data_IF_545244841634
#
_entry.id   IF_545244841634
#
_cell.length_a   1.000
_cell.length_b   1.000
_cell.length_c   1.000
_cell.angle_alpha   90.00
_cell.angle_beta   90.00
_cell.angle_gamma   90.00
#
_symmetry.space_group_name_H-M   'P 1'
#
loop_
_entity.id
_entity.type
_entity.pdbx_description
1 polymer ?
#
# COMPACT_ATOMS: atom_id res chain seq x y z
N UNK A 1 -14.89 15.59 3.91
CA UNK A 1 -14.88 14.81 4.70
C UNK A 1 -13.82 14.90 5.97
N UNK A 2 -14.33 15.09 6.71
CA UNK A 2 -13.18 15.34 7.94
C UNK A 2 -12.09 14.63 8.47
N UNK A 3 -10.69 14.79 8.57
CA UNK A 3 -10.44 13.56 8.64
C UNK A 3 -9.23 14.24 10.35
N UNK A 4 -9.98 13.51 11.25
CA UNK A 4 -9.01 13.98 12.61
C UNK A 4 -7.39 14.51 12.35
N UNK A 5 -6.78 13.70 11.94
CA UNK A 5 -5.34 14.28 11.74
C UNK A 5 -5.25 14.87 11.01
N UNK A 6 -5.49 15.93 10.21
CA UNK A 6 -5.18 16.82 8.98
C UNK A 6 -6.07 18.01 9.77
N UNK A 7 -7.06 18.33 10.85
CA UNK A 7 -7.90 19.56 10.99
C UNK A 7 -7.35 20.16 12.07
N UNK A 8 -6.95 21.43 12.00
CA UNK A 8 -6.29 21.73 13.12
C UNK A 8 -6.64 21.89 14.71
N UNK A 9 -7.96 22.19 14.28
CA UNK A 9 -9.15 22.12 15.63
C UNK A 9 -9.17 20.82 16.35
N UNK A 10 -8.55 19.21 15.66
CA UNK A 10 -8.55 17.71 16.20
C UNK A 10 -7.24 17.82 16.59
N UNK A 11 -7.39 17.66 17.91
CA UNK A 11 -6.12 16.75 18.53
C UNK A 11 -5.94 14.92 17.60
N UNK A 12 -4.91 15.18 17.24
CA UNK A 12 -4.57 13.83 16.35
C UNK A 12 -4.56 12.88 17.68
N UNK A 13 -4.22 11.71 17.45
CA UNK A 13 -4.25 10.24 17.91
C UNK A 13 -2.50 10.30 18.37
N UNK A 14 -1.18 10.69 18.62
CA UNK A 14 -0.45 10.76 18.93
C UNK A 14 -0.84 11.30 20.20
N UNK A 15 -1.17 10.50 21.65
CA UNK A 15 -1.57 11.01 23.06
C UNK A 15 -1.85 9.88 23.45
N UNK A 16 -1.76 9.57 24.93
CA UNK A 16 -2.46 8.33 25.78
C UNK A 16 -3.66 8.35 25.67
N UNK A 17 -4.43 9.25 26.01
CA UNK A 17 -5.82 8.98 26.27
C UNK A 17 -6.09 9.94 25.02
N UNK A 18 -7.60 9.61 24.35
CA UNK A 18 -8.62 9.96 23.54
C UNK A 18 -9.92 9.64 23.60
N UNK A 19 -10.54 10.82 23.16
CA UNK A 19 -12.09 10.71 22.66
C UNK A 19 -12.54 10.20 21.41
N UNK A 20 -13.42 8.82 20.86
CA UNK A 20 -13.41 8.73 19.81
C UNK A 20 -14.96 9.01 19.87
N UNK A 21 -15.86 8.08 18.70
CA UNK A 21 -17.01 8.06 18.32
C UNK A 21 -17.19 6.48 18.43
N UNK A 22 -17.59 5.89 19.39
CA UNK A 22 -18.34 4.30 19.47
C UNK A 22 -18.03 3.92 18.12
N UNK A 23 -19.62 4.34 17.08
CA UNK A 23 -19.60 3.59 15.91
C UNK A 23 -18.31 3.48 15.27
N UNK A 24 -17.38 4.49 15.38
CA UNK A 24 -16.04 4.54 14.33
C UNK A 24 -14.85 3.91 15.34
N UNK A 25 -15.34 2.56 16.36
CA UNK A 25 -14.30 2.86 17.37
C UNK A 25 -14.19 0.70 17.04
N UNK A 26 -13.18 0.18 16.84
CA UNK A 26 -13.20 -1.25 16.17
C UNK A 26 -12.37 -2.10 17.54
N UNK A 27 -13.03 -3.24 17.71
CA UNK A 27 -12.17 -4.28 18.75
C UNK A 27 -11.29 -4.54 17.92
N UNK A 28 -10.20 -4.85 18.78
CA UNK A 28 -9.03 -5.53 18.55
C UNK A 28 -8.75 -6.71 18.99
N UNK A 29 -8.97 -8.10 18.47
CA UNK A 29 -9.06 -9.54 18.52
C UNK A 29 -8.08 -10.12 19.65
N UNK A 30 -8.51 -10.79 20.28
CA UNK A 30 -7.36 -11.30 21.26
C UNK A 30 -6.25 -11.86 20.39
N UNK A 31 -4.70 -11.78 21.07
CA UNK A 31 -3.88 -12.56 19.95
C UNK A 31 -3.67 -11.22 19.12
N UNK A 32 -3.93 -10.36 18.50
CA UNK A 32 -3.25 -9.73 18.07
C UNK A 32 -3.01 -8.19 18.24
N UNK A 33 -1.19 -8.42 18.15
CA UNK A 33 -0.62 -7.11 19.20
C UNK A 33 -1.16 -5.72 18.18
N UNK A 34 -1.02 -4.74 19.68
CA UNK A 34 -1.20 -3.33 19.54
C UNK A 34 -0.13 -2.74 18.04
N UNK A 35 0.54 -3.55 17.55
CA UNK A 35 1.71 -3.04 16.45
C UNK A 35 0.77 -3.49 15.63
N UNK A 36 0.38 -4.71 15.57
CA UNK A 36 -0.76 -5.38 14.15
C UNK A 36 -1.92 -4.20 14.22
N UNK A 37 -2.53 -3.82 15.10
CA UNK A 37 -3.59 -3.13 15.58
C UNK A 37 -3.45 -1.26 14.57
N UNK A 38 -2.10 -1.06 15.14
CA UNK A 38 -1.80 0.28 14.66
C UNK A 38 -1.73 0.49 13.14
N UNK A 39 -1.14 -0.69 12.41
CA UNK A 39 -1.37 -1.03 10.79
C UNK A 39 -2.44 -1.35 10.50
N UNK A 40 -3.71 -1.54 10.92
CA UNK A 40 -5.33 -1.34 10.35
C UNK A 40 -5.35 -0.42 9.31
N UNK A 41 -4.99 0.64 10.16
CA UNK A 41 -5.60 1.66 9.41
C UNK A 41 -4.67 1.88 7.50
N UNK A 42 -3.41 1.68 7.36
CA UNK A 42 -3.00 1.79 6.40
C UNK A 42 -3.59 0.36 5.36
N UNK A 43 -3.44 -0.60 6.27
CA UNK A 43 -3.67 -1.53 5.61
C UNK A 43 -5.15 -1.82 4.49
N UNK A 44 -6.02 -0.72 5.85
CA UNK A 44 -7.39 -0.62 5.41
C UNK A 44 -7.23 -0.01 3.55
N UNK A 45 -6.30 1.09 3.50
CA UNK A 45 -6.28 1.70 2.37
C UNK A 45 -5.58 0.11 1.22
N UNK A 46 -4.88 -0.47 1.39
CA UNK A 46 -4.55 -1.66 0.67
C UNK A 46 -5.85 -2.11 0.13
N UNK A 47 -6.54 -2.76 1.51
CA UNK A 47 -7.86 -3.71 1.28
C UNK A 47 -8.84 -3.03 0.44
N UNK A 48 -8.96 -1.81 0.80
CA UNK A 48 -10.17 -0.83 0.13
C UNK A 48 -9.80 -0.38 -1.90
N UNK A 49 -8.34 -0.95 -1.96
CA UNK A 49 -7.75 -0.39 -3.57
C UNK A 49 -7.94 -1.60 -3.89
N UNK A 50 -7.62 -3.46 -3.52
CA UNK A 50 -7.42 -4.28 -4.30
C UNK A 50 -9.37 -4.78 -4.40
N UNK A 51 -9.95 -4.29 -3.69
CA UNK A 51 -11.24 -4.74 -3.66
C UNK A 51 -12.27 -3.56 -4.63
N UNK A 52 -11.83 -2.81 -4.68
CA UNK A 52 -12.16 -1.69 -6.02
C UNK A 52 -11.69 -2.22 -7.18
N UNK A 53 -10.46 -2.57 -7.28
CA UNK A 53 -9.55 -2.94 -8.32
C UNK A 53 -10.29 -4.60 -8.95
N UNK A 54 -10.98 -5.07 -7.88
CA UNK A 54 -11.50 -6.40 -8.36
C UNK A 54 -10.61 -7.69 -8.23
N UNK A 55 -9.70 -7.49 -7.19
CA UNK A 55 -8.15 -8.29 -7.59
C UNK A 55 -9.17 -9.40 -6.98
N UNK A 56 -8.69 -10.67 -7.33
CA UNK A 56 -9.13 -12.26 -7.46
C UNK A 56 -8.37 -13.18 -7.63
N UNK A 57 -8.55 -14.16 -7.51
CA UNK A 57 -7.84 -15.34 -7.74
C UNK A 57 -7.97 -15.76 -9.26
N UNK A 58 -7.03 -15.83 -9.78
CA UNK A 58 -6.80 -15.79 -10.89
C UNK A 58 -6.00 -14.76 -12.33
N UNK A 59 -6.41 -13.24 -11.44
CA UNK A 59 -5.82 -12.02 -11.60
C UNK A 59 -4.22 -11.89 -12.10
N UNK A 60 -3.80 -11.43 -13.25
CA UNK A 60 -2.71 -11.18 -13.10
C UNK A 60 -2.20 -9.21 -12.97
N UNK A 61 -1.25 -9.51 -11.22
CA UNK A 61 -1.66 -7.83 -11.12
C UNK A 61 -0.08 -7.43 -11.71
N UNK A 62 0.00 -6.06 -11.51
CA UNK A 62 1.60 -5.52 -11.29
C UNK A 62 1.21 -4.06 -10.48
N UNK A 63 2.09 -3.66 -9.07
CA UNK A 63 1.81 -2.92 -8.17
C UNK A 63 3.22 -2.13 -8.51
N UNK A 64 2.89 -1.11 -8.79
CA UNK A 64 4.09 0.35 -9.06
C UNK A 64 4.10 0.62 -7.77
N UNK A 65 5.47 0.72 -7.10
CA UNK A 65 5.89 1.32 -6.25
C UNK A 65 5.66 0.40 -4.84
N UNK A 66 6.75 0.14 -4.20
CA UNK A 66 7.00 -0.71 -3.07
C UNK A 66 6.87 -0.34 -1.65
N UNK A 67 6.34 0.90 -1.48
CA UNK A 67 6.42 2.08 -0.50
C UNK A 67 5.03 1.33 0.81
N UNK A 68 5.07 1.36 1.57
CA UNK A 68 3.69 1.43 2.73
C UNK A 68 2.57 0.79 2.07
N UNK A 69 1.79 1.56 1.00
CA UNK A 69 0.72 1.53 0.84
C UNK A 69 0.64 0.22 -0.36
N UNK A 70 1.65 0.27 -1.18
CA UNK A 70 1.98 -0.54 -2.30
C UNK A 70 2.01 -1.85 -1.81
N UNK A 71 2.93 -2.21 -0.88
CA UNK A 71 2.95 -3.40 0.15
C UNK A 71 2.10 -3.63 0.59
N UNK A 72 1.13 -2.90 1.57
CA UNK A 72 -0.44 -3.01 1.74
C UNK A 72 -1.58 -3.85 0.88
N UNK A 73 -1.43 -2.71 -0.28
CA UNK A 73 -1.74 -3.43 -1.51
C UNK A 73 -1.82 -4.88 -2.02
N UNK A 74 -0.43 -5.15 -2.27
CA UNK A 74 -0.02 -6.84 -2.16
C UNK A 74 -0.27 -7.89 -1.54
N UNK A 75 -0.27 -7.46 -0.15
CA UNK A 75 -1.11 -8.38 1.65
C UNK A 75 -2.43 -8.54 1.16
N UNK A 76 -3.42 -7.00 0.41
CA UNK A 76 -4.30 -7.72 0.35
C UNK A 76 -5.30 -8.07 -0.99
N UNK A 77 -4.16 -8.10 -1.93
CA UNK A 77 -4.82 -9.11 -3.18
C UNK A 77 -4.09 -10.56 -2.69
N UNK A 78 -3.20 -10.59 -2.16
CA UNK A 78 -2.74 -11.88 -1.74
C UNK A 78 -3.76 -12.52 -0.28
N UNK A 79 -4.52 -11.83 0.18
CA UNK A 79 -5.87 -12.17 1.52
C UNK A 79 -6.59 -12.78 0.74
N UNK A 80 -7.11 -12.20 -0.50
CA UNK A 80 -8.12 -12.31 -1.53
C UNK A 80 -8.15 -13.64 -2.72
N UNK A 81 -7.05 -13.88 -2.31
CA UNK A 81 -6.37 -15.41 -3.26
C UNK A 81 -5.77 -14.66 -4.38
N UNK A 82 -5.29 -14.07 -4.31
CA UNK A 82 -4.47 -13.57 -5.71
C UNK A 82 -2.84 -14.23 -5.88
N UNK A 83 -2.28 -14.93 -6.54
CA UNK A 83 -1.36 -15.68 -6.83
C UNK A 83 -0.13 -15.00 -7.84
N UNK A 84 -0.48 -14.36 -8.65
CA UNK A 84 -0.08 -13.71 -9.50
C UNK A 84 0.15 -12.54 -9.36
N UNK A 85 1.27 -12.07 -8.94
CA UNK A 85 1.80 -10.44 -8.05
C UNK A 85 3.07 -10.00 -8.52
N UNK A 86 3.29 -9.50 -9.31
CA UNK A 86 4.36 -8.72 -9.45
C UNK A 86 4.35 -7.17 -9.10
N UNK A 87 5.51 -6.73 -8.49
CA UNK A 87 6.09 -5.63 -7.75
C UNK A 87 7.39 -4.69 -9.08
N UNK A 88 7.15 -3.55 -8.61
CA UNK A 88 7.99 -2.58 -9.51
C UNK A 88 8.40 -1.42 -8.27
N UNK A 89 9.65 -1.09 -7.96
CA UNK A 89 10.26 -0.20 -7.28
C UNK A 89 11.37 0.09 -7.65
N UNK A 90 12.26 1.15 -7.18
CA UNK A 90 13.85 1.53 -7.36
C UNK A 90 15.10 1.18 -6.33
N UNK A 91 14.00 0.52 -5.27
CA UNK A 91 14.81 0.51 -3.93
C UNK A 91 14.72 -0.84 -3.74
N UNK A 92 16.14 -1.34 -3.52
CA UNK A 92 16.31 -3.07 -3.59
C UNK A 92 15.67 -3.50 -2.17
N UNK A 93 16.07 -2.61 -0.82
CA UNK A 93 15.48 -3.63 0.02
C UNK A 93 13.99 -3.49 0.31
N UNK A 94 13.28 -2.48 -0.74
CA UNK A 94 11.84 -3.12 -0.52
C UNK A 94 11.32 -4.04 -1.54
N UNK A 95 12.27 -4.19 -2.72
CA UNK A 95 11.77 -5.69 -3.27
C UNK A 95 11.90 -6.55 -2.66
N UNK A 96 13.24 -6.65 -1.83
CA UNK A 96 13.54 -7.74 -1.04
C UNK A 96 12.41 -8.05 -0.32
N UNK A 97 11.71 -7.02 0.57
CA UNK A 97 10.38 -6.90 1.43
C UNK A 97 9.19 -7.96 0.84
N UNK A 98 9.10 -6.75 -0.17
CA UNK A 98 7.68 -7.58 -1.13
C UNK A 98 7.96 -9.23 -1.61
N UNK A 99 9.06 -9.46 -2.29
CA UNK A 99 9.31 -10.84 -2.35
C UNK A 99 9.17 -11.78 -1.31
N UNK A 100 9.89 -11.79 0.10
CA UNK A 100 9.31 -11.73 1.43
C UNK A 100 8.21 -11.94 1.94
N UNK A 101 7.55 -10.66 1.42
CA UNK A 101 5.62 -10.72 1.75
C UNK A 101 4.77 -11.51 0.93
N UNK A 102 5.61 -12.12 -0.18
CA UNK A 102 4.94 -13.14 -1.14
C UNK A 102 4.34 -12.40 -2.22
N UNK A 103 5.41 -11.23 -3.09
CA UNK A 103 5.57 -10.83 -4.11
C UNK A 103 5.87 -12.23 -5.15
N UNK A 104 5.22 -12.59 -6.44
CA UNK A 104 5.75 -13.28 -6.94
C UNK A 104 7.31 -13.25 -7.58
N UNK A 105 7.56 -12.08 -8.31
CA UNK A 105 8.16 -11.20 -8.79
C UNK A 105 8.38 -10.07 -8.38
N UNK A 106 9.83 -9.56 -8.60
CA UNK A 106 10.14 -8.15 -7.87
C UNK A 106 10.99 -7.14 -9.30
N UNK A 107 10.90 -6.12 -9.87
CA UNK A 107 11.23 -5.73 -10.85
C UNK A 107 12.07 -4.36 -10.20
N UNK A 108 13.17 -4.06 -10.73
CA UNK A 108 14.14 -2.83 -10.35
C UNK A 108 13.79 -2.48 -11.43
N UNK A 109 13.00 -0.83 -11.11
CA UNK A 109 12.93 -0.02 -12.88
C UNK A 109 14.15 0.55 -12.37
N UNK A 110 15.39 0.75 -11.99
CA UNK A 110 16.35 1.28 -12.48
C UNK A 110 17.51 0.41 -13.18
N UNK A 111 17.30 -0.73 -13.55
CA UNK A 111 18.04 -2.29 -13.72
C UNK A 111 16.99 -2.12 -15.09
N UNK A 112 15.88 -2.28 -15.30
CA UNK A 112 15.25 -2.12 -16.69
C UNK A 112 13.81 -1.64 -16.52
N UNK A 113 13.77 -1.34 -18.17
CA UNK A 113 12.36 -0.80 -18.18
C UNK A 113 11.20 -1.57 -17.68
N UNK A 114 10.46 -1.26 -17.08
CA UNK A 114 9.49 -2.11 -16.21
C UNK A 114 8.26 -2.35 -17.85
N UNK A 115 7.82 -1.88 -18.32
CA UNK A 115 7.03 -1.71 -19.24
C UNK A 115 8.05 -2.91 -20.75
N UNK A 116 8.93 -2.66 -21.39
CA UNK A 116 9.39 -3.51 -22.25
C UNK A 116 9.20 -4.85 -21.10
N UNK A 117 9.96 -4.82 -20.10
CA UNK A 117 10.00 -6.06 -18.85
C UNK A 117 8.59 -6.94 -19.30
N UNK A 118 7.42 -6.03 -18.56
CA UNK A 118 6.12 -7.08 -18.69
C UNK A 118 5.61 -7.48 -20.00
N UNK A 119 5.96 -6.58 -21.21
CA UNK A 119 5.54 -6.73 -22.26
C UNK A 119 6.50 -7.53 -23.40
N UNK A 120 7.51 -8.14 -23.02
CA UNK A 120 7.88 -8.99 -23.67
C UNK A 120 7.39 -10.59 -23.92
N UNK A 121 7.74 -11.29 -24.87
CA UNK A 121 6.56 -12.80 -25.20
C UNK A 121 6.78 -13.24 -24.02
N UNK A 122 8.01 -13.18 -23.05
CA UNK A 122 8.40 -14.26 -22.06
C UNK A 122 7.25 -13.91 -21.09
N UNK A 123 6.29 -12.90 -20.99
CA UNK A 123 5.58 -12.51 -19.36
C UNK A 123 4.13 -12.20 -20.62
N UNK A 124 3.72 -11.02 -20.41
CA UNK A 124 2.21 -10.93 -20.53
C UNK A 124 1.94 -10.60 -22.18
N UNK A 125 3.28 -10.40 -22.83
CA UNK A 125 3.27 -9.73 -24.28
C UNK A 125 2.51 -8.69 -24.92
N UNK A 126 1.41 -8.66 -25.72
CA UNK A 126 0.33 -7.95 -26.12
C UNK A 126 -0.43 -7.88 -25.40
N UNK A 127 -0.84 -9.02 -24.76
CA UNK A 127 -2.16 -9.24 -24.09
C UNK A 127 -1.98 -7.93 -23.09
N UNK A 128 -0.88 -7.87 -21.85
CA UNK A 128 -0.96 -7.62 -21.10
C UNK A 128 -1.06 -7.18 -19.34
N UNK A 129 -1.71 -6.75 -18.45
CA UNK A 129 -1.72 -6.70 -17.51
C UNK A 129 -3.26 -6.78 -16.62
N UNK A 130 -4.17 -8.10 -16.12
CA UNK A 130 -5.53 -7.59 -15.93
C UNK A 130 -5.54 -6.22 -14.74
N UNK A 131 -4.63 -6.11 -13.79
CA UNK A 131 -4.92 -5.01 -12.79
C UNK A 131 -3.28 -4.58 -12.72
N UNK A 132 -3.37 -2.99 -12.94
CA UNK A 132 -2.32 -2.20 -12.48
C UNK A 132 -2.76 -1.29 -11.22
N UNK A 133 -1.78 -1.43 -10.38
CA UNK A 133 -1.95 -0.57 -9.03
C UNK A 133 -0.72 0.53 -9.38
N UNK A 134 -0.62 2.52 -9.36
CA UNK A 134 -0.28 2.77 -9.05
C UNK A 134 -0.26 3.51 -7.93
N UNK A 135 0.84 3.22 -7.03
CA UNK A 135 1.33 3.28 -5.71
C UNK A 135 2.25 4.29 -5.52
N UNK A 136 2.98 5.03 -6.30
CA UNK A 136 3.77 6.14 -6.10
C UNK A 136 3.94 7.07 -5.99
N UNK A 137 2.69 7.75 -6.98
CA UNK A 137 2.41 8.84 -6.91
C UNK A 137 2.93 9.56 -8.07
N UNK A 138 3.40 9.34 -9.46
CA UNK A 138 4.09 9.49 -9.77
C UNK A 138 3.32 9.78 -11.20
N UNK A 139 3.43 11.03 -12.14
CA UNK A 139 3.15 11.16 -13.48
C UNK A 139 3.89 9.81 -14.50
N UNK A 140 5.32 9.38 -13.98
CA UNK A 140 5.76 8.17 -14.46
C UNK A 140 5.37 7.11 -14.39
N UNK A 141 5.18 6.75 -13.17
CA UNK A 141 4.52 5.53 -12.75
C UNK A 141 3.10 5.19 -13.56
N UNK A 142 2.44 6.75 -13.64
CA UNK A 142 1.02 6.37 -14.13
C UNK A 142 0.63 6.37 -15.67
N UNK A 143 1.83 6.56 -16.38
CA UNK A 143 1.84 6.64 -17.58
C UNK A 143 2.48 4.93 -18.03
N UNK A 144 3.74 4.83 -16.96
CA UNK A 144 3.91 3.21 -17.19
C UNK A 144 2.33 1.98 -17.07
N UNK A 145 1.60 2.90 -16.16
CA UNK A 145 -0.01 1.49 -15.71
C UNK A 145 -0.48 1.71 -17.39
N UNK A 146 -0.76 3.21 -17.65
CA UNK A 146 -1.17 2.63 -19.32
C UNK A 146 -0.62 2.00 -20.16
N UNK A 147 0.92 2.00 -20.26
CA UNK A 147 1.35 1.05 -21.09
C UNK A 147 0.93 -0.25 -21.00
N UNK A 148 1.36 -0.96 -19.38
CA UNK A 148 1.47 -2.14 -18.74
C UNK A 148 -0.28 -3.13 -18.89
N UNK A 149 -1.39 -2.08 -18.36
CA UNK A 149 -2.58 -2.53 -18.74
C UNK A 149 -3.29 -3.32 -19.86
N UNK A 150 -3.83 -4.32 -19.85
CA UNK A 150 -4.62 -5.30 -20.81
C UNK A 150 -5.82 -4.60 -21.26
N UNK A 151 -6.42 -5.10 -22.70
CA UNK A 151 -7.50 -4.26 -22.96
C UNK A 151 -8.63 -4.94 -22.15
N UNK A 152 -9.73 -4.36 -21.95
CA UNK A 152 -10.76 -4.55 -20.51
C UNK A 152 -9.97 -4.44 -19.20
N UNK A 153 -8.68 -4.23 -19.39
CA UNK A 153 -8.48 -4.17 -17.62
C UNK A 153 -8.17 -2.99 -17.27
N UNK A 154 -7.66 -3.17 -15.86
CA UNK A 154 -8.12 -1.94 -14.85
C UNK A 154 -6.74 -1.14 -14.39
N UNK A 155 -6.61 0.08 -13.79
CA UNK A 155 -5.77 0.81 -13.50
C UNK A 155 -6.23 1.25 -12.38
N UNK A 156 -5.75 1.17 -10.84
CA UNK A 156 -5.76 1.62 -9.54
C UNK A 156 -5.04 2.64 -9.59
N UNK A 157 -5.45 3.95 -9.58
CA UNK A 157 -4.61 4.97 -9.22
C UNK A 157 -4.71 5.25 -7.30
N UNK A 158 -4.12 4.88 -6.33
CA UNK A 158 -3.54 4.74 -5.58
C UNK A 158 -3.15 5.62 -4.83
N UNK A 159 -2.19 6.32 -5.64
CA UNK A 159 -0.84 7.01 -4.82
C UNK A 159 -0.94 8.48 -5.57
N UNK A 160 -0.93 8.85 -4.22
CA UNK A 160 -1.58 10.81 -4.43
C UNK A 160 -0.43 11.72 -5.36
N UNK A 161 -0.92 11.48 -6.75
CA UNK A 161 -0.27 12.85 -7.51
C UNK A 161 -0.38 14.22 -7.00
N UNK A 162 1.10 14.66 -7.29
CA UNK A 162 1.60 15.88 -6.77
C UNK A 162 1.11 17.31 -7.81
N UNK A 163 1.31 16.57 -9.06
CA UNK A 163 1.06 17.61 -10.64
C UNK A 163 -0.13 16.58 -11.29
N UNK A 164 -0.89 17.33 -12.52
CA UNK A 164 -1.82 17.01 -13.31
C UNK A 164 -0.90 15.47 -14.31
N UNK A 165 -1.28 15.03 -14.16
CA UNK A 165 -0.65 13.69 -15.23
C UNK A 165 -1.61 13.41 -17.08
N UNK A 166 -0.80 13.98 -17.92
CA UNK A 166 -0.98 13.41 -18.92
C UNK A 166 -1.36 12.29 -19.56
N UNK A 167 -2.60 11.45 -19.88
CA UNK A 167 -2.97 10.21 -20.08
C UNK A 167 -2.98 10.44 -21.69
N UNK A 168 -2.39 9.05 -22.42
CA UNK A 168 -2.47 9.12 -23.91
C UNK A 168 -3.33 8.26 -24.13
N UNK A 169 -4.66 8.75 -24.75
CA UNK A 169 -5.92 8.22 -24.95
C UNK A 169 -6.04 7.31 -26.27
N UNK A 170 -5.00 7.31 -27.19
CA UNK A 170 -4.64 6.84 -28.05
C UNK A 170 -4.05 5.34 -27.76
N UNK A 171 -3.56 4.94 -26.81
CA UNK A 171 -2.73 3.65 -26.01
C UNK A 171 -3.79 2.94 -25.20
N UNK A 172 -4.77 4.05 -24.68
CA UNK A 172 -5.70 3.00 -23.95
C UNK A 172 -7.37 3.34 -24.42
N UNK A 173 -7.75 3.36 -25.99
CA UNK A 173 -8.72 2.93 -26.67
C UNK A 173 -9.62 1.26 -26.32
N UNK A 174 -8.62 0.99 -25.47
CA UNK A 174 -9.71 -0.66 -25.86
C UNK A 174 -10.28 -1.31 -24.15
N UNK A 175 -11.11 -0.34 -24.14
CA UNK A 175 -12.07 -0.64 -22.70
C UNK A 175 -11.00 -0.94 -21.22
N UNK A 176 -10.17 0.15 -21.40
CA UNK A 176 -9.13 0.37 -20.03
C UNK A 176 -10.87 1.14 -19.23
N UNK A 177 -10.44 0.48 -17.83
CA UNK A 177 -10.74 1.26 -16.64
C UNK A 177 -9.99 2.06 -15.77
N UNK A 178 -10.13 3.50 -15.44
CA UNK A 178 -9.06 4.11 -14.82
C UNK A 178 -9.62 4.57 -13.65
N UNK A 179 -9.23 3.92 -12.68
CA UNK A 179 -10.21 4.36 -11.10
C UNK A 179 -9.22 5.03 -10.19
N UNK A 180 -9.67 5.77 -9.52
CA UNK A 180 -8.88 6.91 -8.62
C UNK A 180 -9.28 6.03 -6.80
N UNK A 181 -8.18 5.39 -6.17
CA UNK A 181 -9.10 5.28 -4.62
C UNK A 181 -8.54 6.24 -3.50
N UNK A 182 -9.22 6.34 -3.00
CA UNK A 182 -8.95 7.51 -1.50
C UNK A 182 -9.32 6.76 -0.22
N UNK A 183 -8.32 6.63 0.28
CA UNK A 183 -8.15 5.80 1.80
C UNK A 183 -9.19 4.65 1.88
N UNK A 184 -9.87 4.73 2.62
CA UNK A 184 -10.86 3.25 3.05
C UNK A 184 -12.19 3.80 3.27
N UNK A 185 -13.06 3.12 2.61
CA UNK A 185 -14.28 3.43 3.34
C UNK A 185 -15.44 1.57 4.23
N UNK A 186 -15.80 1.26 4.81
CA UNK A 186 -16.30 0.19 5.39
C UNK A 186 -15.83 -1.18 5.26
N UNK A 187 -14.06 -1.14 5.37
CA UNK A 187 -13.30 -2.26 4.97
C UNK A 187 -12.25 -2.31 6.55
N UNK A 188 -12.44 -2.19 7.69
CA UNK A 188 -11.87 -2.00 8.86
C UNK A 188 -11.97 -3.50 9.78
N UNK A 189 -13.68 -3.69 9.65
CA UNK A 189 -13.69 -5.10 10.20
C UNK A 189 -13.19 -6.16 9.55
N UNK A 190 -13.37 -6.45 8.41
CA UNK A 190 -12.37 -7.52 7.37
C UNK A 190 -11.20 -7.13 7.20
N UNK A 191 -10.69 -6.25 7.00
CA UNK A 191 -8.92 -5.80 7.34
C UNK A 191 -8.53 -6.51 8.84
N UNK A 192 -9.35 -6.19 9.57
CA UNK A 192 -8.47 -6.55 11.41
C UNK A 192 -8.64 -8.29 11.31
N UNK A 193 -10.20 -9.01 10.62
CA UNK A 193 -9.64 -10.17 10.32
C UNK A 193 -8.68 -10.58 9.53
N UNK A 194 -8.46 -10.60 8.35
CA UNK A 194 -7.67 -10.68 7.28
C UNK A 194 -6.19 -11.06 8.27
N UNK A 195 -6.26 -9.95 8.68
CA UNK A 195 -4.62 -9.66 9.89
C UNK A 195 -4.63 -10.42 11.05
N UNK A 196 -5.72 -10.45 11.63
CA UNK A 196 -5.61 -11.55 12.92
C UNK A 196 -5.77 -12.77 12.50
N UNK A 197 -6.53 -13.31 11.35
CA UNK A 197 -5.90 -14.59 10.90
C UNK A 197 -4.77 -15.00 10.15
N UNK A 198 -3.83 -14.19 9.90
CA UNK A 198 -2.90 -14.49 9.63
C UNK A 198 -2.46 -14.15 7.97
N UNK A 199 -3.33 -13.66 7.52
CA UNK A 199 -3.77 -13.98 6.35
C UNK A 199 -2.95 -12.64 4.94
N UNK A 200 -2.71 -11.75 6.35
CA UNK A 200 -2.35 -10.13 6.13
C UNK A 200 -1.58 -10.21 6.53
N UNK A 201 -0.39 -10.08 5.83
CA UNK A 201 1.01 -9.79 6.89
C UNK A 201 1.60 -8.15 7.07
N UNK A 202 1.25 -7.35 8.22
CA UNK A 202 1.90 -6.47 8.32
C UNK A 202 2.94 -6.31 9.16
N UNK A 203 2.82 -7.61 10.26
CA UNK A 203 4.25 -7.06 11.42
C UNK A 203 5.91 -7.27 10.62
N UNK A 204 6.14 -7.35 9.19
CA UNK A 204 7.15 -7.44 8.43
C UNK A 204 7.24 -6.12 7.96
N UNK A 205 6.06 -4.96 7.27
CA UNK A 205 6.62 -3.67 7.41
C UNK A 205 6.99 -2.68 8.49
N UNK A 206 7.08 -2.63 9.50
CA UNK A 206 7.63 -1.96 10.29
C UNK A 206 9.01 -2.08 10.39
N UNK A 207 9.46 -1.19 9.90
CA UNK A 207 11.21 -1.22 9.67
C UNK A 207 11.44 -0.29 11.33
N UNK A 208 10.75 0.75 11.62
CA UNK A 208 11.19 1.58 13.02
C UNK A 208 10.28 1.64 13.85
N UNK A 209 10.59 1.83 15.26
CA UNK A 209 10.08 2.17 16.15
C UNK A 209 10.52 2.88 16.78
N UNK A 210 9.56 3.78 17.36
CA UNK A 210 10.51 4.94 18.16
C UNK A 210 9.51 4.92 19.54
N UNK A 211 10.37 5.18 20.69
CA UNK A 211 9.48 5.77 21.60
C UNK A 211 9.04 7.27 21.49
N UNK A 212 7.85 7.55 22.42
CA UNK A 212 7.05 9.04 22.48
C UNK A 212 8.02 9.74 22.54
N UNK A 213 8.94 9.64 23.95
CA UNK A 213 10.09 10.90 24.26
C UNK A 213 10.92 11.29 22.82
N UNK A 214 11.14 10.15 21.98
CA UNK A 214 11.83 10.24 20.48
C UNK A 214 11.11 10.78 18.92
N UNK A 215 9.54 10.96 19.38
CA UNK A 215 8.82 11.93 18.33
C UNK A 215 9.05 12.72 17.59
N UNK A 216 10.31 13.27 18.22
CA UNK A 216 10.53 14.53 16.91
C UNK A 216 11.75 13.97 16.14
N UNK A 217 12.46 13.05 16.18
CA UNK A 217 13.34 11.87 15.78
C UNK A 217 12.56 11.22 14.84
N UNK A 218 11.40 10.44 14.97
CA UNK A 218 10.55 10.03 14.28
C UNK A 218 10.25 10.62 12.61
N UNK A 219 9.75 11.88 13.30
CA UNK A 219 9.53 12.89 12.18
C UNK A 219 10.98 13.26 11.49
N UNK A 220 11.59 13.37 11.62
CA UNK A 220 12.67 13.70 11.32
C UNK A 220 13.10 12.83 10.19
N UNK A 221 13.06 11.28 10.97
CA UNK A 221 14.06 10.47 10.03
C UNK A 221 13.34 9.78 8.65
N UNK A 222 11.28 10.51 8.89
CA UNK A 222 10.93 10.39 7.83
C UNK A 222 11.00 11.40 6.83
N UNK A 223 11.32 12.68 6.84
CA UNK A 223 11.70 13.38 6.05
C UNK A 223 13.08 13.06 5.17
N UNK A 224 13.75 12.38 5.75
CA UNK A 224 15.52 12.47 5.59
C UNK A 224 15.76 11.78 4.57
N UNK A 225 16.28 12.40 3.40
CA UNK A 225 16.43 11.47 2.02
C UNK A 225 17.16 10.40 2.17
N UNK A 226 18.02 9.99 3.22
CA UNK A 226 18.69 8.70 3.53
C UNK A 226 18.44 7.81 4.34
N UNK A 227 17.70 8.35 4.97
CA UNK A 227 16.55 7.51 6.06
C UNK A 227 15.11 6.62 5.54
N UNK A 228 14.70 7.66 5.23
CA UNK A 228 13.50 7.67 4.10
C UNK A 228 13.22 6.44 3.22
N UNK A 229 14.87 6.28 2.51
CA UNK A 229 14.60 5.28 1.31
C UNK A 229 14.29 3.52 2.32
N UNK A 230 14.72 3.38 2.87
CA UNK A 230 14.73 1.71 3.53
C UNK A 230 13.50 2.11 4.25
N UNK A 231 12.94 3.04 4.59
CA UNK A 231 12.03 3.11 5.95
C UNK A 231 10.66 2.79 5.08
N UNK A 232 9.88 1.69 5.36
CA UNK A 232 8.47 0.93 5.07
C UNK A 232 7.07 1.77 5.85
N UNK A 233 7.63 1.39 7.34
CA UNK A 233 6.41 1.80 8.05
C UNK A 233 7.74 2.44 9.79
N UNK A 234 7.29 3.00 9.98
CA UNK A 234 7.85 3.82 11.74
C UNK A 234 6.62 3.55 12.18
N UNK A 235 7.02 3.18 13.60
CA UNK A 235 5.34 3.17 14.73
C UNK A 235 5.95 4.04 15.60
N UNK A 236 5.35 4.68 16.61
CA UNK A 236 5.80 5.43 17.82
C UNK A 236 4.90 4.71 18.99
N UNK A 237 5.51 4.69 19.68
CA UNK A 237 5.19 3.66 20.94
C UNK A 237 5.19 4.83 21.92
N UNK A 238 3.30 5.05 22.77
CA UNK A 238 2.85 5.87 23.17
C UNK A 238 2.79 5.42 24.65
N UNK A 239 3.85 5.83 25.87
CA UNK A 239 4.06 5.74 26.84
C UNK A 239 2.59 5.20 27.80
N UNK A 240 2.49 4.25 28.17
CA UNK A 240 1.26 3.67 28.85
C UNK A 240 0.54 2.06 27.78
N UNK A 241 0.96 2.05 26.77
CA UNK A 241 0.01 1.52 25.99
C UNK A 241 0.52 -0.21 26.46
N UNK A 242 -0.37 -0.80 27.11
CA UNK A 242 -0.28 -2.46 27.21
C UNK A 242 0.37 -3.22 26.02
N UNK A 243 1.20 -3.74 26.42
CA UNK A 243 2.20 -4.34 25.65
C UNK A 243 3.89 -3.71 25.31
N UNK A 244 3.59 -2.18 26.06
CA UNK A 244 4.91 -1.87 25.44
C UNK A 244 5.06 -1.10 26.80
N UNK A 245 5.67 -2.50 27.86
CA UNK A 245 6.52 -2.18 28.97
C UNK A 245 7.89 -2.06 28.43
N UNK A 246 8.31 -0.82 29.28
CA UNK A 246 9.89 -0.55 29.00
C UNK A 246 10.85 -1.63 28.99
#
# INVERSE_FOLDING_TARGET
>A
VDFMATQPNYRGALCQYMTHPEDWTYHVPEGMSTMEAALVEPAAVGMHAALLGGAQLGSHIVILGCGTIGLMVLQACLSLGVTDISVVDVIPSKLELALKLGAKEAVNGKDVDAVEYFRSEDKFGDHGVDLVFECGGSAFLAQQAVQLVARGGKIMMVGTQSKPVPIDFLKINREVTIQTSFRYCNNFPQTIEAIATGKFNVKDMVTNVYNYKDVQQAFTDAIDPEKKTDMVKGVIKVAGTPGYEE
#
